data_IF_588243526094
#
_entry.id   IF_588243526094
#
_cell.length_a   1.000
_cell.length_b   1.000
_cell.length_c   1.000
_cell.angle_alpha   90.00
_cell.angle_beta   90.00
_cell.angle_gamma   90.00
#
_symmetry.space_group_name_H-M   'P 1'
#
loop_
_entity.id
_entity.type
_entity.pdbx_description
1 polymer ?
#
# COMPACT_ATOMS: atom_id res chain seq x y z
N UNK A 1 8.22 -5.07 -3.79
CA UNK A 1 9.41 -6.21 -3.63
C UNK A 1 10.00 -6.12 -4.90
N UNK A 2 9.30 -7.09 -6.20
CA UNK A 2 9.94 -7.66 -6.97
C UNK A 2 10.42 -6.38 -8.00
N UNK A 3 9.13 -5.46 -7.99
CA UNK A 3 9.04 -4.18 -9.12
C UNK A 3 10.28 -3.12 -8.56
N UNK A 4 10.18 -2.79 -7.56
CA UNK A 4 11.22 -2.13 -6.49
C UNK A 4 12.74 -2.30 -7.09
N UNK A 5 13.11 -3.48 -6.94
CA UNK A 5 14.33 -4.28 -6.98
C UNK A 5 14.55 -4.40 -8.53
N UNK A 6 13.91 -5.16 -9.66
CA UNK A 6 14.10 -5.39 -10.83
C UNK A 6 13.78 -3.95 -11.27
N UNK A 7 13.07 -2.35 -10.94
CA UNK A 7 13.11 -1.27 -11.53
C UNK A 7 14.55 -0.59 -11.16
N UNK A 8 15.16 -0.97 -9.57
CA UNK A 8 16.54 -0.22 -9.61
C UNK A 8 17.65 -0.81 -10.25
N UNK A 9 17.68 -2.25 -10.64
CA UNK A 9 18.59 -3.17 -11.63
C UNK A 9 18.40 -2.70 -12.95
N UNK A 10 17.42 -2.69 -13.46
CA UNK A 10 16.77 -2.16 -14.76
C UNK A 10 17.29 -0.29 -14.95
N UNK A 11 17.36 0.50 -14.00
CA UNK A 11 17.58 1.96 -14.11
C UNK A 11 19.75 1.91 -14.23
N UNK A 12 20.30 1.02 -13.52
CA UNK A 12 21.69 0.89 -13.25
C UNK A 12 22.15 0.12 -14.19
N UNK A 13 22.21 -1.43 -14.47
CA UNK A 13 22.68 -2.04 -16.02
C UNK A 13 22.71 -1.15 -17.30
N UNK A 14 23.84 -0.87 -17.30
CA UNK A 14 24.09 -0.34 -18.29
C UNK A 14 23.64 1.12 -18.61
N UNK A 15 23.42 1.82 -17.34
CA UNK A 15 23.27 2.86 -17.59
C UNK A 15 21.51 3.31 -17.87
N UNK A 16 20.79 1.79 -17.74
CA UNK A 16 19.30 2.46 -18.24
C UNK A 16 19.06 1.57 -19.33
N UNK A 17 18.34 -0.36 -18.90
CA UNK A 17 17.47 -0.69 -19.64
C UNK A 17 16.15 -0.90 -19.51
N UNK A 18 15.08 -1.28 -20.95
CA UNK A 18 13.82 -1.06 -21.02
C UNK A 18 13.27 -2.24 -19.74
N UNK A 19 12.22 -1.39 -19.43
CA UNK A 19 11.71 -2.42 -17.84
C UNK A 19 10.05 -2.38 -18.28
N UNK A 20 9.91 -3.54 -18.00
CA UNK A 20 8.36 -3.99 -18.10
C UNK A 20 7.88 -4.52 -17.17
N UNK A 21 6.60 -3.96 -16.53
CA UNK A 21 5.90 -4.70 -15.10
C UNK A 21 4.93 -5.53 -15.48
N UNK A 22 4.59 -7.22 -14.72
CA UNK A 22 4.02 -7.95 -15.06
C UNK A 22 3.60 -8.16 -12.93
N UNK A 23 2.77 -6.89 -12.58
CA UNK A 23 2.40 -7.27 -11.47
C UNK A 23 1.58 -8.15 -10.89
N UNK A 24 1.54 -9.08 -9.85
CA UNK A 24 0.91 -10.44 -9.80
C UNK A 24 0.41 -10.03 -8.41
N UNK A 25 0.55 -9.41 -7.21
CA UNK A 25 -0.20 -9.11 -6.10
C UNK A 25 -1.33 -7.91 -6.15
N UNK A 26 -2.20 -8.12 -5.61
CA UNK A 26 -3.33 -6.96 -5.67
C UNK A 26 -2.71 -5.48 -5.39
N UNK A 27 -1.54 -5.31 -4.20
CA UNK A 27 -0.96 -4.28 -4.03
C UNK A 27 -0.22 -3.86 -4.96
N UNK A 28 0.74 -4.38 -6.20
CA UNK A 28 1.28 -4.55 -6.88
C UNK A 28 0.85 -3.65 -8.13
N UNK A 29 -0.54 -4.36 -8.22
CA UNK A 29 -1.34 -3.92 -9.44
C UNK A 29 -2.02 -2.47 -9.19
N UNK A 30 -2.61 -2.15 -7.77
CA UNK A 30 -3.01 -1.12 -7.53
C UNK A 30 -1.76 0.26 -7.23
N UNK A 31 -0.84 -0.30 -6.59
CA UNK A 31 -0.02 0.85 -6.29
C UNK A 31 1.21 0.72 -6.82
N UNK A 32 2.20 -0.04 -6.01
CA UNK A 32 3.39 -0.27 -6.17
C UNK A 32 4.15 -0.24 -7.43
N UNK A 33 3.53 -1.30 -8.61
CA UNK A 33 4.06 -0.83 -10.04
C UNK A 33 4.59 0.04 -10.81
N UNK A 34 3.04 1.08 -10.39
CA UNK A 34 2.60 2.38 -10.83
C UNK A 34 2.90 3.20 -10.19
N UNK A 35 4.47 3.35 -10.72
CA UNK A 35 5.59 4.59 -9.81
C UNK A 35 6.81 4.51 -10.50
N UNK A 36 7.29 5.88 -10.62
CA UNK A 36 8.60 5.76 -11.00
C UNK A 36 9.72 5.39 -9.77
N UNK A 37 9.39 5.06 -8.66
CA UNK A 37 10.45 5.11 -7.15
C UNK A 37 10.54 3.90 -7.69
N UNK A 38 11.96 3.83 -7.35
CA UNK A 38 12.77 1.93 -7.53
C UNK A 38 13.95 2.48 -6.05
N UNK A 39 13.33 1.75 -5.48
CA UNK A 39 14.13 1.42 -4.02
C UNK A 39 14.64 0.16 -3.55
N UNK A 40 15.05 0.25 -2.66
CA UNK A 40 15.83 -0.94 -2.20
C UNK A 40 15.96 -0.40 -0.40
N UNK A 41 15.61 -1.28 -0.09
CA UNK A 41 15.91 -1.38 2.06
C UNK A 41 17.59 -1.04 2.25
N UNK A 42 17.98 0.05 3.21
CA UNK A 42 19.27 -0.37 3.75
C UNK A 42 19.05 -0.51 5.39
N UNK A 43 20.11 -0.70 5.87
CA UNK A 43 20.41 -1.52 7.23
C UNK A 43 19.42 -0.23 8.29
N UNK A 44 19.57 1.28 7.74
CA UNK A 44 19.25 2.37 8.22
C UNK A 44 17.18 2.34 8.47
N UNK A 45 16.63 1.65 7.48
CA UNK A 45 15.35 2.43 6.64
C UNK A 45 15.21 1.99 5.71
N UNK A 46 13.63 1.92 5.26
CA UNK A 46 13.25 1.51 4.07
C UNK A 46 13.07 2.47 2.72
N UNK A 47 13.61 1.59 1.95
CA UNK A 47 13.42 2.62 0.61
C UNK A 47 14.86 3.77 0.42
N UNK A 48 15.40 3.70 1.25
CA UNK A 48 16.83 4.63 1.59
C UNK A 48 18.11 4.76 -0.04
N UNK A 49 17.68 3.65 -0.62
CA UNK A 49 18.88 3.61 -1.79
C UNK A 49 17.77 3.55 -3.03
N UNK A 50 17.93 4.19 -4.08
CA UNK A 50 16.87 4.27 -5.35
C UNK A 50 17.47 5.29 -6.09
N UNK A 51 16.65 5.33 -7.80
CA UNK A 51 15.72 5.95 -8.51
C UNK A 51 14.89 6.03 -8.79
N UNK A 52 14.53 7.30 -9.68
CA UNK A 52 13.58 7.50 -10.16
C UNK A 52 13.74 6.90 -12.26
N UNK A 53 12.81 6.09 -11.95
CA UNK A 53 13.34 5.42 -13.35
C UNK A 53 11.55 4.66 -13.61
N UNK A 54 11.12 5.01 -14.80
CA UNK A 54 9.40 4.75 -15.38
C UNK A 54 9.66 3.38 -16.18
N UNK A 55 8.63 2.66 -15.50
CA UNK A 55 8.66 1.16 -16.88
C UNK A 55 8.42 1.96 -18.35
N UNK A 56 8.61 0.84 -19.03
CA UNK A 56 7.81 1.58 -20.59
C UNK A 56 6.22 1.01 -20.49
N UNK A 57 5.87 -0.16 -20.22
CA UNK A 57 5.11 -0.45 -19.60
C UNK A 57 4.31 -1.28 -18.70
N UNK A 58 3.22 -1.35 -17.88
CA UNK A 58 2.61 -2.07 -16.91
C UNK A 58 1.58 -2.84 -17.72
N UNK A 59 1.84 -4.27 -17.13
CA UNK A 59 0.55 -4.82 -17.80
C UNK A 59 -0.21 -5.43 -16.66
N UNK A 60 -1.53 -5.10 -16.72
CA UNK A 60 -2.15 -5.85 -14.96
C UNK A 60 -3.24 -6.57 -16.01
N UNK A 61 -2.88 -7.80 -15.07
CA UNK A 61 -4.24 -8.76 -15.26
C UNK A 61 -4.53 -9.68 -14.11
N UNK A 62 -5.91 -9.08 -13.90
CA UNK A 62 -6.70 -9.37 -12.64
C UNK A 62 -6.80 -11.00 -12.01
N UNK A 63 -6.74 -12.00 -13.69
CA UNK A 63 -6.62 -13.18 -13.49
C UNK A 63 -6.07 -13.83 -12.74
N UNK A 64 -4.64 -13.09 -12.87
CA UNK A 64 -3.07 -13.77 -11.67
C UNK A 64 -3.49 -13.45 -10.35
N UNK A 65 -4.39 -12.61 -10.11
CA UNK A 65 -4.86 -12.61 -8.73
C UNK A 65 -5.84 -13.71 -7.96
N UNK A 66 -6.20 -14.58 -8.85
CA UNK A 66 -6.83 -16.14 -8.49
C UNK A 66 -6.28 -17.03 -8.05
N UNK A 67 -4.83 -17.08 -8.18
CA UNK A 67 -3.31 -17.62 -7.67
C UNK A 67 -2.69 -17.13 -6.45
N UNK A 68 -3.29 -15.63 -5.77
CA UNK A 68 -2.69 -14.96 -4.87
C UNK A 68 -3.88 -15.75 -3.81
N UNK A 69 -2.68 -15.78 -2.47
CA UNK A 69 -2.84 -16.42 -1.05
C UNK A 69 -3.85 -14.88 -0.87
N UNK A 70 -5.30 -15.92 -0.27
CA UNK A 70 -6.34 -15.00 0.34
C UNK A 70 -5.69 -13.39 1.18
N UNK A 71 -5.03 -14.31 2.09
CA UNK A 71 -4.45 -13.12 3.56
C UNK A 71 -3.64 -11.80 2.66
N UNK A 72 -3.00 -12.10 1.23
CA UNK A 72 -2.15 -10.94 0.78
C UNK A 72 -3.56 -9.61 0.01
N UNK A 73 -4.56 -10.39 0.00
CA UNK A 73 -5.44 -9.30 -0.68
C UNK A 73 -5.58 -8.16 0.59
N UNK A 74 -6.12 -8.20 1.62
CA UNK A 74 -6.20 -7.07 2.58
C UNK A 74 -4.47 -6.09 2.68
N UNK A 75 -3.60 -6.73 2.37
CA UNK A 75 -2.29 -6.06 1.83
C UNK A 75 -2.62 -4.55 0.77
N UNK A 76 -2.98 -5.18 -0.21
CA UNK A 76 -3.24 -4.41 -1.97
C UNK A 76 -4.74 -3.65 -1.09
N UNK A 77 -5.91 -4.10 -0.14
CA UNK A 77 -6.91 -3.01 0.20
C UNK A 77 -6.21 -2.00 0.87
N UNK A 78 -5.72 -1.79 1.38
CA UNK A 78 -4.90 -1.18 1.97
C UNK A 78 -4.80 0.30 1.08
N UNK A 79 -4.20 0.25 0.51
CA UNK A 79 -3.88 1.18 -0.58
C UNK A 79 -5.18 1.91 -1.39
N UNK A 80 -5.97 0.85 -1.83
CA UNK A 80 -7.13 1.04 -2.69
C UNK A 80 -7.69 1.91 -1.55
N UNK A 81 -8.21 1.43 -0.25
CA UNK A 81 -8.93 2.64 1.13
C UNK A 81 -8.72 3.43 0.71
N UNK A 82 -6.92 3.89 0.92
CA UNK A 82 -6.11 4.70 1.30
C UNK A 82 -6.74 5.84 -0.33
N UNK A 83 -6.94 5.37 -1.68
CA UNK A 83 -7.35 5.78 -2.85
C UNK A 83 -8.72 6.93 -2.72
N UNK A 84 -9.74 5.37 -1.84
CA UNK A 84 -10.66 5.95 -2.08
C UNK A 84 -11.27 7.01 -1.15
N UNK A 85 -10.68 6.73 0.23
CA UNK A 85 -10.65 7.76 1.57
C UNK A 85 -10.02 9.47 0.59
N UNK A 86 -9.53 9.37 -0.27
CA UNK A 86 -8.61 10.66 -0.02
C UNK A 86 -9.18 11.34 -1.50
N UNK A 87 -9.00 10.44 -2.63
CA UNK A 87 -9.95 10.66 -3.90
C UNK A 87 -11.07 10.68 -4.85
N UNK A 88 -11.65 9.86 -3.69
CA UNK A 88 -12.64 9.10 -4.35
C UNK A 88 -14.01 8.56 -3.31
N UNK A 89 -15.04 9.39 -3.45
CA UNK A 89 -16.31 8.88 -2.56
C UNK A 89 -17.24 8.00 -3.72
N UNK A 90 -17.37 7.71 -4.75
CA UNK A 90 -17.96 6.96 -5.01
C UNK A 90 -17.42 5.48 -5.29
N UNK A 91 -16.00 5.43 -5.11
CA UNK A 91 -15.20 4.58 -4.87
C UNK A 91 -15.21 3.89 -3.24
N UNK A 92 -15.29 5.10 -2.67
CA UNK A 92 -15.34 4.32 -0.80
C UNK A 92 -16.88 4.06 -0.75
N UNK A 93 -17.77 4.43 -1.33
CA UNK A 93 -19.51 4.21 -1.07
C UNK A 93 -19.29 2.72 -1.41
N UNK A 94 -18.92 2.21 -2.83
CA UNK A 94 -19.24 1.04 -3.83
C UNK A 94 -18.24 0.20 -2.17
N UNK A 95 -16.85 0.11 -2.31
CA UNK A 95 -16.39 -0.71 -0.96
C UNK A 95 -17.81 -1.15 0.36
N UNK A 96 -18.26 0.54 0.76
CA UNK A 96 -19.15 0.02 1.75
C UNK A 96 -19.83 -0.87 1.41
N UNK A 97 -20.48 -1.23 0.64
CA UNK A 97 -21.73 -1.49 -0.05
C UNK A 97 -21.58 -3.03 -0.36
N UNK A 98 -20.31 -3.33 -1.08
CA UNK A 98 -20.11 -4.89 -1.43
C UNK A 98 -19.67 -5.55 -0.57
N UNK A 99 -21.03 -6.50 -0.38
CA UNK A 99 -20.74 -7.33 0.23
C UNK A 99 -20.52 -9.04 -0.03
N UNK A 100 -19.92 -9.03 -1.30
CA UNK A 100 -19.15 -9.81 -2.04
C UNK A 100 -18.07 -10.20 -1.01
N UNK A 101 -17.17 -11.55 -2.05
CA UNK A 101 -16.26 -12.23 -1.46
C UNK A 101 -15.20 -11.18 -2.07
N UNK A 102 -14.01 -10.96 -1.24
CA UNK A 102 -12.62 -10.06 -1.47
C UNK A 102 -12.08 -10.80 -3.02
N UNK A 103 -12.27 -12.33 -3.19
CA UNK A 103 -11.70 -12.68 -4.31
C UNK A 103 -12.10 -13.04 -5.46
N UNK A 104 -13.65 -12.02 -5.61
CA UNK A 104 -14.79 -12.11 -6.56
C UNK A 104 -13.73 -11.60 -7.85
N UNK A 105 -13.31 -12.46 -9.03
CA UNK A 105 -12.44 -11.59 -10.07
C UNK A 105 -13.53 -10.21 -10.53
N UNK A 106 -14.73 -10.08 -10.77
CA UNK A 106 -15.60 -9.02 -11.09
C UNK A 106 -15.37 -7.66 -10.23
N UNK A 107 -15.60 -8.04 -8.82
CA UNK A 107 -15.17 -7.21 -7.62
C UNK A 107 -13.51 -6.38 -7.89
N UNK A 108 -12.40 -7.36 -7.92
CA UNK A 108 -11.07 -7.24 -8.13
C UNK A 108 -10.78 -6.34 -9.73
N UNK A 109 -11.37 -6.71 -10.50
CA UNK A 109 -11.07 -6.17 -11.71
C UNK A 109 -11.36 -4.40 -11.82
N UNK A 110 -12.77 -4.47 -10.89
CA UNK A 110 -13.59 -2.90 -10.87
C UNK A 110 -12.20 -2.14 -10.11
N UNK A 111 -12.26 -2.51 -8.89
CA UNK A 111 -11.15 -1.99 -8.07
C UNK A 111 -10.31 -1.73 -8.22
N UNK A 112 -9.39 -2.84 -9.21
CA UNK A 112 -8.20 -2.66 -9.81
C UNK A 112 -8.15 -1.30 -10.61
N UNK A 113 -8.80 -1.73 -11.88
CA UNK A 113 -9.14 -0.72 -12.86
C UNK A 113 -9.58 0.65 -11.78
N UNK A 114 -9.88 1.01 -11.76
CA UNK A 114 -10.65 2.36 -10.68
C UNK A 114 -9.10 3.12 -9.96
N UNK A 115 -8.69 2.29 -9.44
CA UNK A 115 -7.77 2.46 -8.17
C UNK A 115 -6.49 3.09 -9.72
N UNK A 116 -6.21 2.45 -10.58
CA UNK A 116 -5.21 2.34 -11.66
C UNK A 116 -5.46 4.08 -12.34
N UNK A 117 -6.76 4.18 -12.24
CA UNK A 117 -7.37 5.58 -13.01
C UNK A 117 -7.05 6.87 -12.01
N UNK A 118 -7.22 6.60 -10.78
CA UNK A 118 -7.10 7.50 -9.60
C UNK A 118 -5.24 7.96 -9.70
N UNK A 119 -4.83 6.88 -9.55
CA UNK A 119 -3.08 6.38 -9.17
C UNK A 119 -2.50 7.77 -10.40
N UNK A 120 -3.09 7.29 -11.85
CA UNK A 120 -2.52 8.02 -13.62
C UNK A 120 -3.07 9.57 -12.99
N UNK A 121 -4.23 9.83 -12.45
CA UNK A 121 -4.43 11.25 -12.69
C UNK A 121 -3.85 11.86 -11.81
N UNK A 122 -3.45 11.25 -10.58
CA UNK A 122 -2.19 11.99 -9.90
C UNK A 122 -0.65 11.91 -10.40
N UNK A 123 -0.23 10.58 -10.85
CA UNK A 123 1.52 11.05 -11.32
C UNK A 123 1.42 11.74 -12.77
N UNK A 124 0.37 11.81 -13.64
CA UNK A 124 0.35 12.56 -14.70
C UNK A 124 0.39 14.17 -14.53
N UNK A 125 -0.27 14.92 -13.18
CA UNK A 125 -0.07 16.14 -12.65
C UNK A 125 1.55 16.04 -11.95
N UNK A 126 1.69 15.25 -11.56
CA UNK A 126 2.79 15.23 -10.14
C UNK A 126 3.60 13.90 -10.06
N UNK A 127 4.60 13.82 -11.59
CA UNK A 127 4.95 12.60 -11.58
C UNK A 127 6.39 12.40 -10.43
N UNK A 128 6.88 13.25 -9.54
CA UNK A 128 7.53 13.05 -8.53
C UNK A 128 7.33 13.33 -7.15
N UNK A 129 6.11 13.19 -7.23
CA UNK A 129 4.90 12.97 -5.76
C UNK A 129 5.65 14.15 -4.95
N UNK A 130 5.73 15.90 -5.48
CA UNK A 130 5.76 16.93 -4.29
C UNK A 130 4.88 17.68 -4.18
N UNK A 131 3.80 17.52 -4.33
CA UNK A 131 2.72 18.65 -4.77
C UNK A 131 1.29 17.77 -4.40
N UNK A 132 0.33 17.49 -5.68
CA UNK A 132 -0.61 17.35 -5.52
C UNK A 132 -0.59 15.39 -5.39
N UNK A 133 0.16 15.20 -5.50
CA UNK A 133 0.53 13.62 -5.18
C UNK A 133 0.67 13.30 -3.53
N UNK A 134 0.48 14.44 -2.56
CA UNK A 134 0.71 14.48 -1.69
C UNK A 134 -0.58 13.16 -1.17
N UNK A 135 -1.68 12.98 -1.74
CA UNK A 135 -2.69 12.07 -1.30
C UNK A 135 -1.92 10.61 -1.37
N UNK A 136 -1.25 10.31 -2.05
CA UNK A 136 -0.39 9.12 -2.11
C UNK A 136 0.29 8.94 -0.66
N UNK A 137 0.92 10.04 -0.07
CA UNK A 137 1.04 10.02 1.37
C UNK A 137 0.34 10.09 2.78
N UNK A 138 -1.07 10.14 2.16
CA UNK A 138 -2.13 9.60 3.65
C UNK A 138 -1.92 8.44 4.00
N UNK A 139 -1.94 8.76 5.36
CA UNK A 139 -1.47 7.32 5.77
C UNK A 139 -0.27 7.28 6.17
N UNK A 140 0.97 7.25 5.14
CA UNK A 140 2.38 6.62 5.13
C UNK A 140 3.61 7.56 6.29
N UNK A 141 2.75 8.41 6.75
CA UNK A 141 3.48 9.30 7.66
C UNK A 141 3.91 8.49 8.86
N UNK A 142 2.58 7.59 9.66
CA UNK A 142 2.81 7.13 10.37
C UNK A 142 2.48 5.48 10.01
N UNK A 143 2.48 5.51 8.95
CA UNK A 143 2.21 3.81 8.82
C UNK A 143 3.81 3.01 8.66
N UNK A 144 4.65 3.93 8.02
CA UNK A 144 5.75 3.64 7.71
C UNK A 144 6.45 3.46 9.10
N UNK A 145 6.90 4.24 10.28
CA UNK A 145 7.12 4.05 11.41
C UNK A 145 6.71 2.19 11.95
N UNK A 146 5.63 2.47 11.52
CA UNK A 146 4.20 1.04 12.54
C UNK A 146 5.28 -0.38 11.76
N UNK A 147 5.09 -0.02 10.49
CA UNK A 147 5.15 -0.80 9.43
C UNK A 147 6.65 -1.86 9.75
N UNK A 148 8.13 -0.44 9.73
CA UNK A 148 9.32 -0.70 10.20
C UNK A 148 9.93 -1.31 11.98
N UNK A 149 8.32 -1.34 12.60
CA UNK A 149 8.85 -1.69 14.01
C UNK A 149 7.91 -3.21 13.91
N UNK A 150 6.92 -3.31 13.46
CA UNK A 150 6.83 -4.94 12.83
C UNK A 150 7.51 -5.68 12.45
N UNK A 151 8.42 -5.44 11.60
CA UNK A 151 9.48 -6.32 10.98
C UNK A 151 10.60 -6.69 11.69
N UNK A 152 10.80 -5.82 13.33
CA UNK A 152 12.00 -6.14 13.99
C UNK A 152 11.56 -7.61 14.74
N UNK A 153 13.03 -8.45 15.09
CA UNK A 153 13.20 -9.40 15.53
C UNK A 153 12.71 -8.79 17.63
N UNK A 154 11.34 -10.12 17.60
CA UNK A 154 10.93 -9.74 18.96
C UNK A 154 9.25 -9.12 18.85
N UNK A 155 8.68 -8.49 17.88
CA UNK A 155 7.52 -8.03 17.80
C UNK A 155 6.38 -9.56 18.03
N UNK A 156 5.13 -9.08 18.50
CA UNK A 156 4.42 -10.15 18.16
C UNK A 156 3.51 -10.94 16.43
N UNK A 157 3.73 -9.39 16.12
CA UNK A 157 2.86 -9.28 14.91
C UNK A 157 3.87 -8.62 13.69
N UNK A 158 3.91 -9.16 12.56
CA UNK A 158 4.41 -9.17 11.24
C UNK A 158 3.09 -8.12 10.87
N UNK A 159 3.29 -7.01 10.59
CA UNK A 159 2.20 -6.06 10.01
C UNK A 159 2.52 -6.17 7.95
N UNK A 160 1.64 -6.22 7.32
CA UNK A 160 2.18 -5.67 5.42
C UNK A 160 2.18 -4.18 5.62
N UNK A 161 2.62 -4.00 4.50
CA UNK A 161 2.74 -2.40 3.76
C UNK A 161 1.12 -1.52 3.89
N UNK A 162 -0.19 -2.36 3.39
CA UNK A 162 -1.33 -1.80 3.61
C UNK A 162 -1.99 -2.25 4.68
N UNK A 163 -1.54 -3.03 5.42
CA UNK A 163 -1.66 -3.19 6.95
C UNK A 163 -1.78 -2.27 7.76
N UNK A 164 0.03 -1.66 7.80
CA UNK A 164 0.31 -0.51 8.38
C UNK A 164 -0.06 0.81 7.51
N UNK A 165 -0.63 1.02 6.48
CA UNK A 165 -1.36 1.92 5.96
C UNK A 165 -2.58 2.71 6.20
N UNK A 166 -3.22 1.20 6.67
CA UNK A 166 -4.64 1.94 6.88
C UNK A 166 -4.13 2.16 8.51
N UNK A 167 -3.35 1.88 9.73
CA UNK A 167 -3.46 2.39 10.79
C UNK A 167 -2.88 3.72 10.60
N UNK A 168 -1.69 3.66 9.54
CA UNK A 168 -1.49 5.35 9.41
C UNK A 168 -3.17 6.13 8.94
N UNK A 169 -3.73 5.54 7.96
CA UNK A 169 -4.89 6.07 7.89
C UNK A 169 -6.09 6.80 8.78
N UNK A 170 -5.91 5.83 9.62
CA UNK A 170 -7.08 5.89 11.24
C UNK A 170 -6.12 7.12 11.91
N UNK A 171 -4.63 7.06 12.09
CA UNK A 171 -4.25 8.27 12.88
C UNK A 171 -4.01 9.47 12.07
N UNK A 172 -4.27 9.90 11.06
CA UNK A 172 -4.35 10.99 9.86
C UNK A 172 -5.68 11.18 9.92
N UNK A 173 -6.67 10.32 10.05
CA UNK A 173 -8.01 10.92 9.99
C UNK A 173 -7.80 11.96 11.71
N UNK A 174 -7.71 11.02 12.80
CA UNK A 174 -7.80 11.27 14.30
C UNK A 174 -7.39 12.51 14.47
N UNK A 175 -5.70 13.03 13.62
CA UNK A 175 -4.83 14.29 13.61
C UNK A 175 -5.98 15.43 13.01
N UNK A 176 -6.65 15.04 12.01
CA UNK A 176 -7.64 16.11 11.06
C UNK A 176 -8.39 16.30 12.08
N UNK A 177 -9.27 15.64 13.03
CA UNK A 177 -10.32 15.39 13.79
C UNK A 177 -9.25 16.61 14.90
N UNK A 178 -8.45 16.13 15.63
CA UNK A 178 -7.91 17.33 16.79
C UNK A 178 -7.63 18.15 16.84
N UNK A 179 -7.44 18.35 15.02
CA UNK A 179 -6.64 20.19 14.67
C UNK A 179 -8.11 21.03 14.07
N UNK A 180 -9.24 20.37 13.91
CA UNK A 180 -10.36 20.39 14.19
C UNK A 180 -10.94 20.35 12.18
N UNK A 181 -10.42 20.11 11.40
CA UNK A 181 -10.26 20.32 10.36
C UNK A 181 -11.03 19.00 9.27
N UNK A 182 -11.61 17.98 10.03
CA UNK A 182 -12.64 17.19 9.83
C UNK A 182 -13.25 16.69 11.24
N UNK A 183 -14.94 15.93 10.61
CA UNK A 183 -15.45 15.30 11.72
C UNK A 183 -15.07 14.15 12.31
N UNK A 184 -15.51 13.91 13.96
CA UNK A 184 -15.33 12.57 13.84
C UNK A 184 -15.72 11.45 13.31
N UNK A 185 -16.83 11.20 12.50
CA UNK A 185 -17.47 10.40 11.43
C UNK A 185 -16.46 9.93 10.74
N UNK A 186 -15.63 10.67 10.28
CA UNK A 186 -14.37 10.58 9.00
C UNK A 186 -13.65 9.43 9.94
N UNK A 187 -13.18 9.38 11.33
CA UNK A 187 -12.91 8.25 12.08
C UNK A 187 -13.52 7.07 11.93
N UNK A 188 -14.55 6.86 12.45
CA UNK A 188 -15.68 6.24 12.64
C UNK A 188 -16.03 5.28 11.15
N UNK A 189 -15.60 6.10 9.94
CA UNK A 189 -15.57 5.53 8.64
C UNK A 189 -14.73 4.68 7.94
N UNK A 190 -13.42 5.25 8.51
CA UNK A 190 -12.44 4.80 8.35
C UNK A 190 -11.71 3.72 8.89
N UNK A 191 -12.22 3.59 10.43
CA UNK A 191 -12.13 2.22 10.44
C UNK A 191 -13.10 1.06 10.23
N UNK A 192 -13.94 1.27 10.09
CA UNK A 192 -15.33 0.68 9.32
C UNK A 192 -14.64 -0.35 8.35
N UNK A 193 -14.55 0.89 7.66
CA UNK A 193 -13.94 0.27 5.83
C UNK A 193 -12.75 -0.23 6.07
N UNK A 194 -11.63 -0.29 7.22
CA UNK A 194 -10.51 -1.59 7.15
C UNK A 194 -11.11 -2.31 8.03
N UNK A 195 -11.94 -2.35 8.99
CA UNK A 195 -12.75 -3.72 9.82
C UNK A 195 -13.42 -4.31 8.31
N UNK A 196 -13.98 -4.04 7.69
CA UNK A 196 -14.85 -4.51 6.60
C UNK A 196 -13.44 -5.31 5.92
N UNK A 197 -12.37 -4.75 5.66
CA UNK A 197 -11.44 -5.72 4.41
C UNK A 197 -10.15 -6.06 5.07
N UNK A 198 -10.52 -6.76 6.34
CA UNK A 198 -9.59 -7.33 7.22
C UNK A 198 -8.09 -6.48 7.38
N UNK A 199 -8.21 -5.38 7.25
CA UNK A 199 -7.65 -4.14 7.90
C UNK A 199 -6.96 -3.94 9.21
N UNK A 200 -6.53 -4.07 9.86
CA UNK A 200 -6.17 -3.55 11.12
C UNK A 200 -6.55 -1.75 11.27
N UNK A 201 -6.83 -1.69 11.86
CA UNK A 201 -7.22 0.22 12.37
C UNK A 201 -6.31 0.57 13.95
N UNK A 202 -6.03 -0.58 14.44
CA UNK A 202 -5.53 -0.47 15.94
C UNK A 202 -3.94 -0.54 15.77
N UNK A 203 -3.03 0.32 16.53
CA UNK A 203 -1.62 0.06 16.48
C UNK A 203 -1.53 -1.10 17.30
N UNK A 204 -0.55 -2.19 17.29
CA UNK A 204 0.18 -3.57 17.80
C UNK A 204 0.30 -2.97 19.19
N UNK A 205 0.13 -3.39 20.18
CA UNK A 205 0.27 -3.39 21.83
C UNK A 205 1.55 -3.35 22.20
N UNK A 206 2.63 -3.94 21.29
CA UNK A 206 3.88 -4.22 21.53
C UNK A 206 4.54 -3.09 21.24
N UNK A 207 4.17 -2.19 20.12
CA UNK A 207 4.88 -1.11 19.43
C UNK A 207 4.41 0.15 20.88
N UNK A 208 5.38 0.28 21.23
CA UNK A 208 5.24 2.13 22.36
C UNK A 208 4.90 2.92 21.59
N UNK A 209 4.39 3.88 21.89
CA UNK A 209 4.01 5.25 21.14
C UNK A 209 5.41 6.28 21.00
N UNK A 210 6.43 6.25 22.51
CA UNK A 210 7.41 6.69 22.28
C UNK A 210 8.67 5.94 21.41
N UNK A 211 8.29 4.55 20.83
CA UNK A 211 9.25 4.25 19.83
C UNK A 211 8.71 4.32 18.43
N UNK A 212 7.19 4.51 18.36
CA UNK A 212 6.78 4.92 17.61
C UNK A 212 6.90 6.63 17.03
N UNK A 213 7.52 7.52 17.88
CA UNK A 213 7.57 9.02 17.60
C UNK A 213 8.90 8.95 17.43
N UNK A 214 9.63 8.56 18.44
CA UNK A 214 11.09 7.92 17.79
C UNK A 214 11.84 7.69 16.61
N UNK A 215 10.71 7.23 15.67
CA UNK A 215 10.80 6.90 14.05
C UNK A 215 10.44 7.86 13.25
N UNK A 216 9.62 9.05 13.74
CA UNK A 216 8.94 10.25 12.67
C UNK A 216 10.55 10.88 12.06
N UNK A 217 11.10 11.09 12.84
CA UNK A 217 12.67 11.95 11.63
C UNK A 217 13.50 11.06 10.73
N UNK A 218 12.71 10.05 10.68
CA UNK A 218 13.71 9.22 9.53
C UNK A 218 12.62 9.32 8.46
N UNK A 219 11.62 9.46 8.42
CA UNK A 219 10.51 9.89 7.51
C UNK A 219 10.63 10.75 6.57
N UNK A 220 10.37 10.77 5.44
CA UNK A 220 10.39 11.96 4.20
C UNK A 220 9.73 12.73 4.39
N UNK A 221 8.82 12.40 5.32
CA UNK A 221 7.24 13.39 5.87
C UNK A 221 8.12 14.60 6.66
N UNK A 222 8.94 14.12 7.59
CA UNK A 222 9.83 14.81 8.51
C UNK A 222 10.98 15.85 7.75
N UNK A 223 10.24 17.47 7.66
CA UNK A 223 11.73 18.48 7.17
C UNK A 223 11.85 19.31 8.59
N UNK A 224 12.72 20.37 8.77
CA UNK A 224 13.00 21.02 9.42
C UNK A 224 12.07 21.61 10.39
N UNK A 225 10.99 22.13 9.63
CA UNK A 225 9.48 22.86 10.75
C UNK A 225 9.07 21.45 11.57
N UNK A 226 9.36 20.22 11.53
CA UNK A 226 8.49 19.21 11.77
C UNK A 226 7.94 18.41 10.64
N UNK A 227 6.89 17.72 11.36
CA UNK A 227 6.21 16.57 10.65
C UNK A 227 5.36 17.03 9.82
N UNK A 228 5.30 17.18 8.40
CA UNK A 228 4.10 17.29 7.41
C UNK A 228 3.51 16.09 7.05
N UNK A 229 1.64 16.32 7.42
CA UNK A 229 1.39 15.34 6.92
C UNK A 229 0.19 15.48 5.61
N UNK A 230 -0.22 14.39 5.34
CA UNK A 230 -1.56 14.74 3.93
C UNK A 230 -2.66 14.27 5.23
N UNK A 231 -3.56 15.14 4.97
CA UNK A 231 -5.11 15.45 6.05
C UNK A 231 -5.97 15.41 4.63
N UNK A 232 -7.25 14.57 5.06
CA UNK A 232 -8.36 14.65 4.59
C UNK A 232 -9.44 15.69 5.24
N UNK A 233 -10.69 17.07 4.86
CA UNK A 233 -11.05 17.29 5.07
C UNK A 233 -12.88 16.54 5.52
N UNK A 234 -12.80 15.56 4.16
CA UNK A 234 -13.86 15.03 4.15
C UNK A 234 -13.35 13.76 3.15
N UNK A 235 -14.32 12.85 3.00
CA UNK A 235 -13.65 11.53 1.75
C UNK A 235 -14.08 12.35 0.50
N UNK A 236 -12.83 12.12 -0.75
CA UNK A 236 -12.49 12.68 -1.42
C UNK A 236 -11.96 13.97 -1.73
N UNK A 237 -11.76 14.35 -0.74
CA UNK A 237 -11.05 16.18 -0.38
C UNK A 237 -9.82 16.14 0.15
N UNK A 238 -8.43 15.66 -0.02
CA UNK A 238 -7.54 16.17 0.28
C UNK A 238 -7.47 18.13 1.38
N UNK A 239 -7.11 18.35 2.53
CA UNK A 239 -7.10 19.10 3.16
C UNK A 239 -5.89 20.42 2.20
N UNK A 240 -6.62 21.43 2.13
CA UNK A 240 -5.07 22.68 1.37
C UNK A 240 -5.07 23.49 2.53
N UNK A 241 -3.86 23.01 3.19
CA UNK A 241 -2.95 24.27 3.66
C UNK A 241 -2.03 25.56 3.02
N UNK A 242 -2.90 27.02 2.78
CA UNK A 242 -2.23 27.59 1.64
C UNK A 242 -1.48 27.69 0.98
N UNK A 243 -2.44 26.48 0.18
CA UNK A 243 -2.00 26.17 -1.51
C UNK A 243 -0.96 25.04 -1.17
N UNK A 244 -0.64 24.52 0.16
CA UNK A 244 -0.08 23.31 0.09
C UNK A 244 -0.99 22.21 0.87
N UNK A 245 -0.54 21.33 0.14
CA UNK A 245 -1.29 19.82 0.65
C UNK A 245 -0.49 18.86 1.69
N UNK A 246 0.39 19.04 1.75
CA UNK A 246 1.19 18.64 3.45
C UNK A 246 1.02 19.95 4.36
N UNK A 247 0.51 19.42 5.59
CA UNK A 247 -0.21 20.40 7.03
C UNK A 247 1.00 19.99 8.02
N UNK A 248 1.94 20.84 8.56
CA UNK A 248 2.57 20.83 9.69
C UNK A 248 1.60 20.68 10.72
N UNK A 249 1.92 19.19 11.20
CA UNK A 249 1.40 18.66 12.55
C UNK A 249 2.18 18.61 13.54
N UNK A 250 1.85 19.68 15.03
CA UNK A 250 3.24 19.49 16.16
C UNK A 250 3.30 18.36 16.29
N UNK A 251 4.12 17.71 17.58
CA UNK A 251 4.45 16.23 18.22
C UNK A 251 3.19 16.33 19.31
N UNK A 252 2.98 16.85 19.67
CA UNK A 252 1.54 16.66 20.87
C UNK A 252 0.71 15.96 20.26
N UNK A 253 -0.48 17.20 19.11
CA UNK A 253 -1.35 16.27 18.40
C UNK A 253 -1.06 14.99 17.76
N UNK A 254 0.19 14.40 17.31
CA UNK A 254 0.59 13.49 16.49
C UNK A 254 0.97 12.27 17.49
N UNK A 255 1.00 12.43 18.51
CA UNK A 255 1.23 11.80 19.99
C UNK A 255 0.09 11.53 20.30
N UNK A 256 -1.00 12.59 20.87
CA UNK A 256 -2.79 12.41 21.11
C UNK A 256 -3.20 11.14 20.41
N UNK A 257 -2.61 11.34 19.12
CA UNK A 257 -3.95 10.17 17.76
C UNK A 257 -3.42 9.43 17.84
N UNK A 258 -1.84 8.76 17.98
CA UNK A 258 -0.93 7.48 18.22
C UNK A 258 -1.59 6.42 19.90
N UNK A 259 -1.39 7.76 20.54
CA UNK A 259 -2.37 7.28 21.96
C UNK A 259 -4.09 6.43 22.08
N UNK A 260 -4.65 7.31 21.36
CA UNK A 260 -5.71 7.31 20.29
C UNK A 260 -5.84 5.87 20.22
N UNK A 261 -5.16 5.18 19.37
CA UNK A 261 -5.25 4.46 17.99
C UNK A 261 -4.41 3.13 18.82
N UNK A 262 -3.79 2.85 19.78
CA UNK A 262 -3.30 1.90 20.86
C UNK A 262 -4.01 0.65 20.84
N UNK A 263 -4.10 -0.17 20.62
CA UNK A 263 -4.46 -1.43 21.20
C UNK A 263 -4.60 -1.71 22.42
N UNK A 264 -5.74 -2.59 22.91
CA UNK A 264 -5.80 -2.33 24.13
C UNK A 264 -5.00 -3.54 24.77
N UNK A 265 -3.95 -3.43 25.71
CA UNK A 265 -3.18 -4.84 26.37
C UNK A 265 -3.72 -5.63 26.30
N UNK A 266 -2.98 -6.84 25.99
CA UNK A 266 -3.88 -8.51 25.37
C UNK A 266 -4.74 -8.47 23.77
N UNK A 267 -4.91 -7.27 23.49
CA UNK A 267 -5.24 -7.72 21.72
C UNK A 267 -4.30 -8.24 20.88
N UNK A 268 -5.10 -9.20 20.41
CA UNK A 268 -3.97 -9.79 19.41
C UNK A 268 -4.55 -9.34 17.86
N UNK A 269 -3.87 -8.23 17.47
CA UNK A 269 -4.11 -7.66 15.81
C UNK A 269 -3.14 -8.74 14.85
N UNK A 270 -4.25 -9.18 14.32
CA UNK A 270 -3.83 -10.53 13.37
C UNK A 270 -3.62 -9.97 12.26
N UNK A 271 -1.76 -9.74 11.90
CA UNK A 271 -0.64 -9.54 11.00
C UNK A 271 -0.81 -10.80 9.82
N UNK A 272 -0.06 -9.96 8.91
CA UNK A 272 -0.27 -11.24 7.27
C UNK A 272 0.37 -11.92 8.01
N UNK A 273 1.61 -12.53 8.59
CA UNK A 273 2.97 -13.36 9.25
C UNK A 273 1.89 -14.03 10.35
N UNK A 274 0.72 -14.19 11.34
CA UNK A 274 0.84 -15.03 12.43
C UNK A 274 -0.11 -16.15 11.77
N UNK A 275 -0.94 -16.50 11.10
CA UNK A 275 -1.51 -17.75 11.12
C UNK A 275 -0.52 -19.36 10.10
N UNK A 276 0.50 -18.42 9.36
CA UNK A 276 1.58 -19.22 8.24
C UNK A 276 2.64 -20.11 9.11
N UNK A 277 3.37 -19.18 9.58
CA UNK A 277 4.67 -19.52 10.37
C UNK A 277 4.80 -20.83 10.83
N UNK A 278 3.75 -20.96 11.89
CA UNK A 278 4.12 -22.00 12.64
C UNK A 278 3.57 -23.53 12.24
N UNK A 279 2.74 -23.87 10.99
CA UNK A 279 2.34 -24.75 10.26
C UNK A 279 3.09 -25.44 9.34
N UNK A 280 4.30 -25.88 9.40
CA UNK A 280 5.18 -26.66 8.56
C UNK A 280 6.73 -26.88 8.89
N UNK A 281 6.93 -27.27 10.75
CA UNK A 281 8.55 -27.59 10.63
C UNK A 281 7.96 -28.76 12.01
N UNK A 282 7.23 -30.07 11.38
CA UNK A 282 7.85 -31.30 11.58
C UNK A 282 8.39 -31.81 10.80
N UNK A 283 9.90 -32.03 11.36
CA UNK A 283 10.74 -33.16 10.39
C UNK A 283 10.39 -34.37 11.04
N UNK A 284 9.74 -35.45 10.04
CA UNK A 284 10.31 -36.55 9.71
C UNK A 284 11.01 -37.30 8.40
N UNK A 285 12.01 -37.31 9.00
CA UNK A 285 13.61 -38.24 8.69
C UNK A 285 12.76 -39.39 7.46
N UNK A 286 13.78 -39.50 6.54
CA UNK A 286 12.80 -40.74 5.76
C UNK A 286 12.48 -40.63 4.48
N UNK A 287 12.76 -40.71 2.97
CA UNK A 287 13.59 -41.43 2.66
C UNK A 287 13.89 -41.20 1.05
N UNK A 288 15.26 -41.20 1.15
CA UNK A 288 15.49 -41.23 -0.83
C UNK A 288 14.44 -42.11 -1.32
N UNK A 289 14.41 -41.62 -2.60
CA UNK A 289 14.12 -42.57 -4.02
C UNK A 289 13.91 -41.73 -5.41
N UNK A 290 14.83 -41.56 -5.97
CA UNK A 290 15.51 -41.36 -7.61
C UNK A 290 13.66 -42.07 -8.70
N UNK A 291 13.54 -40.97 -9.14
CA UNK A 291 12.80 -41.02 -10.17
C UNK A 291 12.71 -40.03 -11.40
N UNK A 292 13.40 -40.44 -12.34
CA UNK A 292 13.50 -39.46 -13.82
C UNK A 292 12.24 -39.85 -14.68
N UNK A 293 11.67 -38.84 -14.79
CA UNK A 293 10.28 -38.52 -16.39
C UNK A 293 10.75 -37.68 -17.14
N UNK A 294 10.93 -37.93 -18.36
CA UNK A 294 11.27 -37.36 -19.70
C UNK A 294 10.02 -36.60 -20.66
N UNK A 295 9.56 -35.91 -20.81
CA UNK A 295 8.29 -35.23 -21.76
C UNK A 295 7.44 -35.81 -22.80
N UNK A 296 6.51 -35.18 -23.23
CA UNK A 296 6.56 -34.33 -24.43
C UNK A 296 5.42 -33.05 -24.28
N UNK A 297 6.00 -32.04 -25.06
CA UNK A 297 5.37 -31.19 -25.66
C UNK A 297 4.04 -31.26 -26.59
N UNK A 298 2.61 -30.92 -26.16
CA UNK A 298 1.74 -30.70 -27.02
C UNK A 298 0.64 -29.14 -26.89
N UNK A 299 0.49 -28.62 -27.98
CA UNK A 299 -0.31 -27.48 -28.11
C UNK A 299 -1.60 -27.74 -28.54
N UNK A 300 -2.17 -26.56 -28.87
CA UNK A 300 -2.51 -25.52 -28.08
C UNK A 300 -3.77 -25.12 -27.71
N UNK A 301 -4.66 -24.68 -26.90
CA UNK A 301 -5.85 -24.40 -27.01
C UNK A 301 -6.25 -22.93 -26.65
N UNK A 302 -7.34 -22.39 -27.37
CA UNK A 302 -7.80 -20.88 -27.18
C UNK A 302 -7.79 -19.91 -26.46
N UNK A 303 -7.67 -18.52 -26.69
CA UNK A 303 -7.35 -17.09 -26.02
C UNK A 303 -8.45 -17.37 -24.54
N UNK A 304 -7.84 -16.92 -23.54
CA UNK A 304 -9.06 -15.44 -22.92
C UNK A 304 -8.00 -14.41 -22.70
N UNK A 305 -8.52 -13.14 -22.61
CA UNK A 305 -8.29 -11.83 -21.80
C UNK A 305 -7.58 -11.04 -22.28
N UNK A 306 -8.64 -9.94 -23.05
CA UNK A 306 -7.71 -8.52 -23.89
C UNK A 306 -6.59 -8.25 -22.20
N UNK A 307 -5.71 -8.34 -21.93
CA UNK A 307 -5.05 -7.37 -20.39
C UNK A 307 -4.95 -5.91 -21.22
N UNK A 308 -5.47 -5.23 -20.58
CA UNK A 308 -4.80 -3.80 -20.28
C UNK A 308 -3.98 -3.10 -20.50
N UNK A 309 -3.00 -2.47 -21.53
CA UNK A 309 -1.76 -1.53 -21.01
C UNK A 309 -1.68 -0.20 -21.22
N UNK A 310 -1.52 0.23 -19.99
CA UNK A 310 -0.91 1.97 -19.32
C UNK A 310 -0.09 2.04 -19.94
N UNK A 311 0.27 2.72 -20.59
CA UNK A 311 1.52 3.61 -21.01
C UNK A 311 1.57 4.91 -19.80
N UNK A 312 3.01 4.43 -19.07
CA UNK A 312 3.67 5.25 -18.51
C UNK A 312 4.09 6.39 -19.72
N UNK A 313 3.68 7.62 -19.98
CA UNK A 313 4.56 8.39 -20.44
C UNK A 313 4.10 8.47 -22.10
N UNK A 314 4.17 9.85 -22.74
CA UNK A 314 3.92 10.32 -24.33
C UNK A 314 2.35 10.62 -24.35
N UNK A 315 1.54 12.00 -24.09
CA UNK A 315 0.36 12.29 -24.98
C UNK A 315 -0.58 11.39 -25.85
N UNK A 316 -1.31 10.75 -25.03
CA UNK A 316 -2.48 10.06 -25.57
C UNK A 316 -3.63 10.69 -26.35
N UNK A 317 -3.58 10.40 -27.97
CA UNK A 317 -4.69 11.23 -28.36
C UNK A 317 -5.92 10.44 -27.83
N UNK A 318 -6.76 11.57 -27.42
CA UNK A 318 -8.61 10.84 -27.03
C UNK A 318 -8.95 9.58 -27.80
N UNK A 319 -9.22 8.65 -27.21
CA UNK A 319 -9.55 7.97 -28.12
C UNK A 319 -9.67 5.89 -27.85
N UNK A 320 -8.36 5.74 -26.90
CA UNK A 320 -8.43 4.06 -26.23
C UNK A 320 -7.68 3.96 -25.21
N UNK A 321 -8.10 4.25 -23.98
CA UNK A 321 -7.39 3.95 -22.97
C UNK A 321 -8.89 2.64 -22.42
#
# INVERSE_FOLDING_TARGET
AVANVCGFIASTLHRGIGLIHFPTTLLAQCDASISHKQAVNAPHGKNLVGSYYAPIRIIVDTDVLQTLEDWLLPDGMGEIVKHALCQDVDLLTYLEEYDGALNDPVFLDYIVRRTIELKCEVIDIDPKENKEAVVLIYGHTLGHPIESISHRMGTACCLSHGQAVAIGCVIAARVAFLMGLAEESIIERTEQICAKYDLPYLIPADQSVDRIMSKLPFNKTWTKEGTMMALIERPGKVFNFDGHFKCPVDDATIRRAVEQTMAPFGTIIKGSGSSGALRKNKLSNGDLASSTITTPIGSPMEKPGEGWAVSAGGSCPKGDC
#
